data_IF_474735564291
#
_entry.id   IF_474735564291
#
_cell.length_a   1.000
_cell.length_b   1.000
_cell.length_c   1.000
_cell.angle_alpha   90.00
_cell.angle_beta   90.00
_cell.angle_gamma   90.00
#
_symmetry.space_group_name_H-M   'P 1'
#
loop_
_entity.id
_entity.type
_entity.pdbx_description
1 polymer ?
#
# COMPACT_ATOMS: atom_id res chain seq x y z
N UNK A 1 -23.71 20.65 21.07
CA UNK A 1 -22.84 21.43 19.86
C UNK A 1 -21.31 21.02 20.99
N UNK A 2 -20.34 20.54 19.53
CA UNK A 2 -18.93 20.09 20.36
C UNK A 2 -18.26 21.37 20.91
N UNK A 3 -17.73 21.51 21.67
CA UNK A 3 -17.01 23.09 22.74
C UNK A 3 -15.64 22.79 22.09
N UNK A 4 -15.11 24.30 21.69
CA UNK A 4 -13.89 23.90 21.81
C UNK A 4 -12.77 23.38 22.76
N UNK A 5 -13.03 23.07 23.44
CA UNK A 5 -12.64 22.02 24.64
C UNK A 5 -12.22 20.31 24.04
N UNK A 6 -13.34 20.09 23.23
CA UNK A 6 -13.23 18.96 22.49
C UNK A 6 -12.08 18.87 21.38
N UNK A 7 -12.13 19.90 20.77
CA UNK A 7 -11.05 20.30 19.77
C UNK A 7 -9.22 20.19 20.34
N UNK A 8 -8.85 21.41 21.40
CA UNK A 8 -7.89 21.28 22.12
C UNK A 8 -7.89 20.77 23.12
N UNK A 9 -6.70 20.14 22.70
CA UNK A 9 -5.88 19.21 24.03
C UNK A 9 -4.94 19.19 24.13
N UNK A 10 -4.36 19.01 25.67
CA UNK A 10 -2.75 19.35 25.85
C UNK A 10 -1.62 18.97 24.79
N UNK A 11 -0.40 19.50 25.22
CA UNK A 11 0.33 20.43 26.42
C UNK A 11 -0.20 22.04 26.35
N UNK A 12 -0.50 21.70 27.21
CA UNK A 12 -1.20 23.80 27.40
C UNK A 12 -0.13 24.45 28.16
N UNK A 13 0.22 25.43 27.54
CA UNK A 13 1.08 26.40 28.45
C UNK A 13 0.43 27.73 28.35
N UNK A 14 1.29 28.74 29.36
CA UNK A 14 0.52 29.35 29.68
C UNK A 14 0.28 30.78 28.50
N UNK A 15 -1.04 31.38 28.67
CA UNK A 15 -1.80 32.18 27.28
C UNK A 15 -1.03 33.23 27.29
N UNK A 16 -0.02 33.83 26.43
CA UNK A 16 0.14 35.41 26.15
C UNK A 16 -0.93 36.58 26.41
N UNK A 17 -2.19 35.88 26.66
CA UNK A 17 -3.37 37.13 26.53
C UNK A 17 -3.45 36.99 27.98
N UNK A 18 -4.00 35.85 28.75
CA UNK A 18 -5.00 35.96 29.98
C UNK A 18 -3.96 35.38 30.86
N UNK A 19 -2.80 34.88 30.87
CA UNK A 19 -1.92 34.09 31.80
C UNK A 19 -2.37 33.37 32.33
N UNK A 20 -2.96 32.23 32.01
CA UNK A 20 -3.65 30.69 32.18
C UNK A 20 -2.86 29.82 31.53
N UNK A 21 -3.27 28.66 32.18
CA UNK A 21 -2.29 27.78 31.63
C UNK A 21 -3.24 27.14 30.97
N UNK A 22 -3.83 27.39 29.83
CA UNK A 22 -4.63 26.66 28.91
C UNK A 22 -4.86 27.06 27.37
N UNK A 23 -3.13 27.67 27.10
CA UNK A 23 -2.86 27.66 25.58
C UNK A 23 -2.62 26.56 24.70
N UNK A 24 -2.93 25.73 24.14
CA UNK A 24 -2.69 24.78 23.25
C UNK A 24 -2.71 24.69 21.86
N UNK A 25 -2.13 23.50 21.42
CA UNK A 25 -2.10 23.10 19.76
C UNK A 25 -3.98 22.78 19.70
N UNK A 26 -3.90 23.72 18.48
CA UNK A 26 -5.34 23.30 18.00
C UNK A 26 -5.80 22.99 16.82
N UNK A 27 -4.17 22.97 15.84
CA UNK A 27 -4.49 22.58 14.26
C UNK A 27 -3.11 22.53 14.06
N UNK A 28 -2.82 21.48 13.51
CA UNK A 28 -1.74 20.91 13.14
C UNK A 28 -1.55 21.00 11.46
N UNK A 29 -0.74 22.16 10.64
CA UNK A 29 -0.44 21.84 9.11
C UNK A 29 0.96 21.69 8.54
N UNK A 30 0.59 20.56 7.63
CA UNK A 30 2.11 20.28 7.12
C UNK A 30 3.47 20.12 8.09
N UNK A 31 4.36 21.17 8.38
CA UNK A 31 4.99 21.41 9.36
C UNK A 31 4.86 22.30 10.13
N UNK A 32 4.23 22.82 10.55
CA UNK A 32 3.82 23.94 10.99
C UNK A 32 2.20 23.64 11.71
N UNK A 33 2.14 24.22 13.01
CA UNK A 33 0.94 24.52 14.09
C UNK A 33 0.73 25.74 14.52
N UNK A 34 -0.61 25.73 15.39
CA UNK A 34 -1.09 27.00 15.66
C UNK A 34 -1.53 26.42 17.10
N UNK A 35 -1.57 27.60 18.41
CA UNK A 35 -1.86 27.30 19.52
C UNK A 35 -3.17 28.13 19.61
N UNK A 36 -4.11 28.01 20.36
CA UNK A 36 -5.05 28.56 20.84
C UNK A 36 -5.23 28.92 22.46
N UNK A 37 -5.97 29.41 22.91
CA UNK A 37 -6.56 29.59 24.79
C UNK A 37 -7.65 28.99 24.78
N UNK A 38 -8.29 28.35 25.24
CA UNK A 38 -9.75 27.56 25.52
C UNK A 38 -10.23 28.33 26.41
N UNK A 39 -9.73 29.42 27.24
CA UNK A 39 -10.92 30.29 28.71
C UNK A 39 -10.66 31.12 27.68
N UNK A 40 -9.47 32.25 26.86
CA UNK A 40 -9.93 33.62 26.58
C UNK A 40 -10.06 33.21 24.59
N UNK A 41 -10.25 32.27 24.31
CA UNK A 41 -10.06 32.16 22.78
C UNK A 41 -9.35 32.88 21.73
N UNK A 42 -7.66 33.11 22.49
CA UNK A 42 -6.97 33.86 22.06
C UNK A 42 -5.94 33.00 21.16
N UNK A 43 -5.52 33.35 19.96
CA UNK A 43 -5.72 34.15 19.05
C UNK A 43 -7.26 34.29 18.26
N UNK A 44 -7.93 35.34 18.37
CA UNK A 44 -9.38 35.52 18.26
C UNK A 44 -9.80 36.08 16.43
N UNK A 45 -9.51 35.44 15.43
CA UNK A 45 -9.39 35.84 14.18
C UNK A 45 -11.05 36.56 13.86
N UNK A 46 -11.44 36.79 14.78
CA UNK A 46 -13.21 38.10 14.70
C UNK A 46 -12.60 38.79 15.33
N UNK A 47 -11.60 39.40 16.03
CA UNK A 47 -11.20 39.92 16.75
C UNK A 47 -9.85 41.03 16.16
N UNK A 48 -9.58 40.54 14.80
CA UNK A 48 -8.55 40.86 14.06
C UNK A 48 -6.99 40.32 14.88
N UNK A 49 -7.09 39.56 15.97
CA UNK A 49 -5.83 38.75 16.15
C UNK A 49 -5.15 37.86 15.29
N UNK A 50 -3.76 37.97 14.98
CA UNK A 50 -3.37 37.10 14.34
C UNK A 50 -2.48 35.78 14.90
N UNK A 51 -2.95 34.90 14.50
CA UNK A 51 -2.36 33.52 14.61
C UNK A 51 -0.49 33.23 14.81
N UNK A 52 0.17 33.02 15.94
CA UNK A 52 0.89 33.01 15.36
C UNK A 52 1.37 31.62 14.65
N UNK A 53 2.24 31.17 13.98
CA UNK A 53 2.38 30.04 13.34
C UNK A 53 3.93 29.63 13.96
N UNK A 54 3.69 28.08 14.51
CA UNK A 54 4.95 27.47 15.31
C UNK A 54 5.57 26.88 14.01
N UNK A 55 6.83 26.44 13.91
CA UNK A 55 7.53 25.59 13.15
C UNK A 55 7.91 24.54 13.30
N UNK A 56 7.52 23.18 12.97
CA UNK A 56 7.82 22.02 12.93
C UNK A 56 9.33 21.46 11.79
N UNK A 57 9.76 20.49 12.88
CA UNK A 57 10.87 20.07 11.94
C UNK A 57 10.63 19.27 10.64
N UNK A 58 11.17 19.41 9.47
CA UNK A 58 10.20 18.50 8.32
C UNK A 58 10.30 17.02 8.83
N UNK A 59 9.71 16.49 8.27
CA UNK A 59 9.31 15.11 8.23
C UNK A 59 10.06 14.04 7.60
N UNK A 60 10.82 12.80 7.33
CA UNK A 60 11.23 11.88 6.82
C UNK A 60 10.77 10.42 7.03
N UNK A 61 9.26 10.04 6.99
CA UNK A 61 8.77 8.79 7.58
C UNK A 61 9.36 7.93 6.65
N UNK A 62 9.37 6.63 7.38
CA UNK A 62 10.07 5.40 6.38
C UNK A 62 8.65 4.51 6.41
N UNK A 63 8.67 4.29 5.05
CA UNK A 63 7.29 3.65 4.75
C UNK A 63 7.34 1.87 4.60
N UNK A 64 6.53 1.54 5.50
CA UNK A 64 6.34 0.17 6.10
C UNK A 64 5.27 -0.82 5.42
N UNK A 65 5.33 -1.40 4.80
CA UNK A 65 4.31 -2.73 4.09
C UNK A 65 4.33 -3.82 4.79
N UNK A 66 3.25 -4.09 5.72
CA UNK A 66 2.84 -5.21 7.15
C UNK A 66 1.66 -6.23 6.10
N UNK A 67 1.91 -7.42 5.81
CA UNK A 67 1.06 -8.27 4.76
C UNK A 67 -0.04 -8.12 5.68
N UNK A 68 -1.16 -8.70 5.20
CA UNK A 68 -2.76 -8.86 5.79
C UNK A 68 -2.50 -9.79 7.42
N UNK A 69 -1.48 -11.33 6.82
CA UNK A 69 -1.74 -12.20 7.78
C UNK A 69 -1.25 -11.64 9.54
N UNK A 70 -0.24 -10.45 9.06
CA UNK A 70 0.64 -10.39 10.42
C UNK A 70 -0.49 -9.10 10.80
N UNK A 71 -1.12 -8.53 10.38
CA UNK A 71 -2.32 -7.50 11.09
C UNK A 71 -3.61 -8.27 10.97
N UNK A 72 -3.62 -9.41 10.68
CA UNK A 72 -4.67 -10.66 11.33
C UNK A 72 -4.44 -11.19 12.49
N UNK A 73 -3.03 -11.43 12.87
CA UNK A 73 -2.62 -11.98 13.84
C UNK A 73 -2.26 -10.88 15.38
N UNK A 74 -1.81 -9.97 14.63
CA UNK A 74 -1.94 -8.72 15.61
C UNK A 74 -3.32 -8.29 16.28
N UNK A 75 -4.64 -8.37 15.43
CA UNK A 75 -5.80 -8.29 15.69
C UNK A 75 -6.45 -9.30 16.07
N UNK A 76 -5.65 -10.76 16.54
CA UNK A 76 -6.38 -12.07 17.01
C UNK A 76 -5.47 -11.90 18.42
N UNK A 77 -4.45 -11.28 18.54
CA UNK A 77 -3.70 -11.38 20.00
C UNK A 77 -3.91 -9.75 21.32
N UNK A 78 -4.51 -9.42 20.55
CA UNK A 78 -5.00 -8.16 21.01
C UNK A 78 -6.45 -8.07 21.28
N UNK A 79 -7.60 -8.55 20.58
CA UNK A 79 -8.76 -8.92 20.71
C UNK A 79 -9.06 -10.31 21.37
N UNK A 80 -9.63 -10.26 22.94
CA UNK A 80 -9.52 -11.36 23.73
C UNK A 80 -10.76 -12.24 23.28
N UNK A 81 -11.95 -11.30 22.48
CA UNK A 81 -13.18 -12.12 22.37
C UNK A 81 -13.16 -13.04 20.65
N UNK A 82 -12.13 -12.74 20.16
CA UNK A 82 -11.85 -14.02 18.70
C UNK A 82 -11.66 -15.25 19.31
N UNK A 83 -12.61 -15.88 18.36
CA UNK A 83 -11.89 -17.56 18.28
C UNK A 83 -10.65 -17.76 17.56
N UNK A 84 -9.80 -17.62 17.69
CA UNK A 84 -8.01 -17.94 17.76
C UNK A 84 -7.50 -18.84 18.49
N UNK A 85 -6.55 -19.53 17.09
CA UNK A 85 -5.50 -20.89 17.64
C UNK A 85 -4.92 -20.26 18.87
N UNK A 86 -4.91 -21.01 20.19
CA UNK A 86 -4.06 -20.62 21.25
C UNK A 86 -2.56 -20.42 20.47
N UNK A 87 -2.10 -20.96 19.83
CA UNK A 87 -0.60 -20.38 19.52
C UNK A 87 -0.59 -19.10 19.41
N UNK A 88 -1.96 -18.47 18.23
CA UNK A 88 -1.45 -16.80 17.73
C UNK A 88 -1.58 -16.19 19.50
N UNK A 89 -2.51 -16.32 20.22
CA UNK A 89 -3.07 -15.51 21.17
C UNK A 89 -1.56 -15.57 22.32
N UNK A 90 -0.95 -17.11 22.17
CA UNK A 90 0.06 -17.35 23.42
C UNK A 90 1.52 -16.41 22.95
N UNK A 91 1.71 -16.13 21.32
CA UNK A 91 2.91 -15.53 21.05
C UNK A 91 3.00 -14.00 21.09
N UNK A 92 3.42 -13.36 22.01
CA UNK A 92 3.94 -12.58 22.59
C UNK A 92 4.62 -11.47 21.57
N UNK A 93 5.44 -12.15 20.48
CA UNK A 93 5.70 -11.55 19.53
C UNK A 93 4.82 -10.24 18.90
N UNK A 94 3.24 -10.75 18.28
CA UNK A 94 2.39 -10.24 18.01
C UNK A 94 2.25 -8.77 18.57
N UNK A 95 2.08 -8.98 20.28
CA UNK A 95 2.21 -7.72 20.43
C UNK A 95 2.86 -6.55 20.86
N UNK A 96 4.43 -7.36 20.90
CA UNK A 96 5.62 -6.61 20.57
C UNK A 96 5.60 -5.79 19.31
N UNK A 97 5.25 -6.29 18.35
CA UNK A 97 5.31 -5.75 17.17
C UNK A 97 3.84 -4.98 16.63
N UNK A 98 3.01 -5.23 17.35
CA UNK A 98 1.75 -3.72 17.24
C UNK A 98 2.39 -2.78 18.32
N UNK A 99 3.12 -2.91 19.31
CA UNK A 99 3.47 -1.59 20.52
C UNK A 99 4.37 -1.14 19.51
N UNK A 100 5.55 -1.62 18.97
CA UNK A 100 6.43 -0.91 18.38
C UNK A 100 6.29 -0.09 16.78
N UNK A 101 5.33 -0.45 16.00
CA UNK A 101 4.60 0.06 14.83
C UNK A 101 3.81 0.99 15.66
N UNK A 102 2.60 0.83 16.28
CA UNK A 102 2.46 1.75 16.82
C UNK A 102 3.16 2.95 17.50
N UNK A 103 3.91 2.55 18.32
CA UNK A 103 4.19 4.11 18.70
C UNK A 103 5.21 4.75 17.91
N UNK A 104 6.10 4.29 16.76
CA UNK A 104 7.18 4.73 16.14
C UNK A 104 5.92 5.77 15.10
N UNK A 105 4.76 5.15 14.25
CA UNK A 105 3.56 5.80 13.58
C UNK A 105 3.27 7.26 14.45
N UNK A 106 3.34 6.99 15.87
CA UNK A 106 2.75 8.33 16.73
C UNK A 106 4.09 9.11 16.93
N UNK A 107 5.05 8.75 17.27
CA UNK A 107 5.84 9.20 16.90
C UNK A 107 6.61 10.30 15.75
N UNK A 108 5.32 9.93 14.85
CA UNK A 108 5.86 10.51 13.40
C UNK A 108 7.19 9.41 12.65
N UNK A 109 7.61 8.57 13.13
CA UNK A 109 8.91 8.35 11.99
C UNK A 109 8.58 7.42 11.18
N UNK A 110 7.34 6.29 11.33
CA UNK A 110 6.92 5.47 10.06
C UNK A 110 5.79 5.44 9.90
N UNK A 111 4.87 5.09 8.60
CA UNK A 111 3.80 5.41 8.42
C UNK A 111 4.04 3.51 7.94
N UNK A 112 2.48 3.22 7.94
CA UNK A 112 2.33 1.79 7.58
C UNK A 112 1.26 2.17 6.81
N UNK A 113 0.75 2.25 5.49
CA UNK A 113 0.03 2.54 4.50
C UNK A 113 -1.00 1.00 4.12
N UNK A 114 -2.63 0.99 4.46
CA UNK A 114 -3.23 0.17 3.85
C UNK A 114 -3.03 0.30 2.29
N UNK A 115 -3.63 -1.53 1.68
CA UNK A 115 -3.78 -1.38 0.20
C UNK A 115 -4.91 -1.89 -0.10
N UNK A 116 -5.12 -1.91 -1.41
CA UNK A 116 -6.69 -2.10 -1.91
C UNK A 116 -7.26 -3.65 -1.64
N UNK A 117 -5.68 -4.45 -1.71
CA UNK A 117 -5.65 -6.00 -0.97
C UNK A 117 -6.23 -5.85 0.24
N UNK A 118 -5.19 -5.32 0.75
CA UNK A 118 -6.09 -5.31 2.61
C UNK A 118 -7.50 -5.34 2.90
N UNK A 119 -7.83 -4.24 2.04
CA UNK A 119 -9.28 -3.89 2.28
C UNK A 119 -10.21 -4.81 1.71
N UNK A 120 -10.18 -5.62 0.71
CA UNK A 120 -10.62 -6.65 -0.30
C UNK A 120 -10.90 -8.18 0.69
N UNK A 121 -9.24 -8.55 1.33
CA UNK A 121 -8.93 -9.75 1.87
C UNK A 121 -9.71 -9.40 3.67
N UNK A 122 -9.78 -8.28 4.11
CA UNK A 122 -10.36 -8.05 5.52
C UNK A 122 -11.76 -7.92 5.13
N UNK A 123 -12.69 -7.96 3.92
CA UNK A 123 -13.84 -7.49 3.99
C UNK A 123 -14.61 -9.22 3.98
N UNK A 124 -13.60 -10.15 3.28
CA UNK A 124 -13.88 -11.64 3.72
C UNK A 124 -13.76 -12.10 5.43
N UNK A 125 -13.39 -11.21 5.72
CA UNK A 125 -13.34 -11.69 7.55
C UNK A 125 -13.86 -11.58 8.11
N UNK A 126 -14.72 -12.32 9.17
CA UNK A 126 -15.47 -12.58 10.35
C UNK A 126 -15.45 -10.88 11.57
N UNK A 127 -14.27 -10.22 11.48
CA UNK A 127 -13.89 -9.38 12.01
C UNK A 127 -13.32 -8.33 11.04
N UNK A 128 -14.02 -8.11 10.35
CA UNK A 128 -13.73 -6.74 9.25
C UNK A 128 -13.39 -5.51 10.25
N UNK A 129 -14.38 -4.63 10.81
CA UNK A 129 -14.16 -3.70 11.83
C UNK A 129 -12.80 -3.75 12.59
N UNK A 130 -12.54 -4.72 13.24
CA UNK A 130 -11.37 -5.24 14.25
C UNK A 130 -10.40 -5.12 13.12
N UNK A 131 -10.15 -5.74 12.44
CA UNK A 131 -8.75 -5.18 11.27
C UNK A 131 -8.83 -3.76 10.78
N UNK A 132 -9.79 -2.90 10.66
CA UNK A 132 -9.83 -2.09 9.76
C UNK A 132 -9.53 -1.10 11.30
N UNK A 133 -9.30 -1.09 12.20
CA UNK A 133 -9.32 -0.48 13.62
C UNK A 133 -7.20 -0.21 13.51
N UNK A 134 -7.14 -1.22 13.14
CA UNK A 134 -5.77 -1.46 13.43
C UNK A 134 -4.99 -1.19 12.21
N UNK A 135 -5.58 -1.12 11.12
CA UNK A 135 -5.16 -0.29 10.07
C UNK A 135 -5.53 0.86 10.03
N UNK A 136 -6.05 1.70 10.65
CA UNK A 136 -6.02 3.29 10.73
C UNK A 136 -5.36 4.08 11.88
N UNK A 137 -5.06 3.22 12.77
CA UNK A 137 -4.03 3.42 13.91
C UNK A 137 -2.42 3.02 13.03
N UNK A 138 -2.39 2.39 11.88
CA UNK A 138 -1.06 1.97 11.69
C UNK A 138 -0.73 3.20 10.44
N UNK A 139 -1.77 3.36 9.61
CA UNK A 139 -1.62 4.12 8.41
C UNK A 139 -2.44 5.53 8.43
N UNK A 140 -2.62 6.12 9.92
CA UNK A 140 -3.20 7.57 10.07
C UNK A 140 -4.07 7.88 9.02
N UNK A 141 -5.02 6.98 8.32
CA UNK A 141 -5.57 7.47 6.91
C UNK A 141 -5.09 7.30 5.67
N UNK A 142 -3.71 6.98 5.44
CA UNK A 142 -2.93 6.99 3.90
C UNK A 142 -2.92 5.25 4.22
N UNK A 143 -3.61 5.79 2.67
CA UNK A 143 -3.55 4.18 1.89
C UNK A 143 -2.43 4.13 0.73
N UNK A 144 -2.12 3.34 0.38
CA UNK A 144 -1.62 2.85 -1.19
C UNK A 144 -2.75 3.60 -1.95
N UNK A 145 -2.66 3.79 -3.30
CA UNK A 145 -2.83 3.98 -4.38
C UNK A 145 -3.50 2.04 -4.61
N UNK A 146 -4.42 1.76 -5.89
CA UNK A 146 -4.80 0.82 -6.24
C UNK A 146 -3.54 0.01 -6.53
N UNK A 147 -3.15 -1.11 -6.68
CA UNK A 147 -2.23 -2.00 -7.83
C UNK A 147 -2.59 -1.75 -9.20
N UNK A 148 -3.94 -1.29 -9.59
CA UNK A 148 -3.66 -1.33 -10.68
C UNK A 148 -3.26 0.24 -11.50
N UNK A 149 -3.58 1.03 -10.62
CA UNK A 149 -2.79 2.80 -10.26
C UNK A 149 -1.63 2.48 -10.49
N UNK A 150 -1.06 1.79 -9.77
CA UNK A 150 0.04 1.74 -9.21
C UNK A 150 1.17 1.24 -10.40
N UNK A 151 0.16 0.03 -11.15
CA UNK A 151 1.12 -0.71 -12.55
C UNK A 151 0.91 0.67 -13.77
N UNK A 152 0.24 0.97 -13.79
CA UNK A 152 -0.74 2.17 -14.74
C UNK A 152 0.98 3.19 -14.48
N UNK A 153 1.16 3.67 -13.24
CA UNK A 153 2.09 4.84 -13.49
C UNK A 153 3.74 4.40 -14.18
N UNK A 154 3.49 3.05 -13.61
CA UNK A 154 4.97 2.24 -13.54
C UNK A 154 5.03 2.43 -15.22
N UNK A 155 3.81 1.46 -15.86
CA UNK A 155 3.56 1.71 -17.43
C UNK A 155 4.01 2.85 -18.24
N UNK A 156 3.27 4.11 -17.42
CA UNK A 156 3.09 5.36 -18.67
C UNK A 156 4.76 5.65 -17.95
N UNK A 157 5.63 5.83 -16.65
CA UNK A 157 6.83 5.94 -16.59
C UNK A 157 7.77 5.34 -17.46
N UNK A 158 7.58 4.32 -17.66
CA UNK A 158 8.80 3.41 -18.82
C UNK A 158 7.82 4.09 -20.30
N UNK A 159 6.65 4.33 -20.57
CA UNK A 159 6.76 4.65 -22.02
C UNK A 159 7.45 6.22 -22.05
N UNK A 160 7.72 7.33 -21.12
CA UNK A 160 7.99 8.01 -20.98
C UNK A 160 9.78 7.95 -21.38
N UNK A 161 10.34 6.81 -21.15
CA UNK A 161 12.02 6.75 -21.04
C UNK A 161 11.75 6.58 -22.65
N UNK A 162 10.75 5.19 -22.84
CA UNK A 162 10.97 4.66 -24.25
C UNK A 162 10.45 5.97 -25.11
N UNK A 163 9.72 6.77 -25.20
CA UNK A 163 9.69 8.00 -26.00
C UNK A 163 11.05 9.45 -25.68
N UNK A 164 11.64 8.86 -24.66
CA UNK A 164 12.84 10.03 -24.79
C UNK A 164 12.70 11.00 -24.17
N UNK A 165 11.18 11.21 -23.14
CA UNK A 165 10.88 12.21 -22.42
C UNK A 165 11.64 12.28 -20.94
N UNK A 166 11.96 11.29 -20.40
CA UNK A 166 12.81 11.32 -19.33
C UNK A 166 14.10 10.44 -19.38
N UNK A 167 15.40 10.29 -19.22
CA UNK A 167 16.01 9.53 -18.86
C UNK A 167 16.03 8.41 -18.17
N UNK A 168 15.34 8.28 -16.98
CA UNK A 168 15.38 7.56 -15.65
C UNK A 168 14.01 7.04 -14.81
N UNK A 169 13.77 6.06 -14.85
CA UNK A 169 12.45 5.83 -13.83
C UNK A 169 12.54 6.67 -12.26
N UNK A 170 11.71 7.64 -12.09
CA UNK A 170 12.10 8.35 -10.41
C UNK A 170 11.28 7.18 -9.55
N UNK A 171 11.64 6.47 -8.56
CA UNK A 171 11.20 5.19 -7.30
C UNK A 171 10.46 6.61 -6.44
N UNK A 172 9.39 7.49 -6.67
CA UNK A 172 8.99 8.18 -5.59
C UNK A 172 7.59 7.75 -4.80
N UNK A 173 7.46 7.41 -3.73
CA UNK A 173 6.58 6.58 -2.91
C UNK A 173 4.98 7.97 -2.65
N UNK A 174 5.46 9.14 -2.84
CA UNK A 174 4.58 9.98 -2.69
C UNK A 174 3.23 9.82 -4.29
N UNK A 175 3.76 9.03 -5.30
CA UNK A 175 3.48 9.18 -6.69
C UNK A 175 2.49 7.88 -6.33
N UNK A 176 2.68 7.20 -5.32
CA UNK A 176 1.67 5.73 -4.96
C UNK A 176 0.75 5.74 -3.63
N UNK A 177 0.71 6.89 -3.08
CA UNK A 177 -0.29 6.93 -1.97
C UNK A 177 -1.14 8.32 -2.23
N UNK A 178 -2.25 8.00 -1.20
CA UNK A 178 -3.45 8.71 -1.30
C UNK A 178 -3.13 10.02 -0.91
N UNK A 179 -2.35 10.13 -0.15
CA UNK A 179 -2.15 11.60 0.87
C UNK A 179 -0.48 11.92 1.10
N UNK A 180 0.03 13.22 1.16
CA UNK A 180 1.37 13.57 1.57
C UNK A 180 1.80 12.70 2.69
N UNK A 181 2.77 11.97 2.55
CA UNK A 181 3.27 11.28 4.04
C UNK A 181 4.00 12.02 5.35
N UNK A 182 5.03 12.77 4.51
CA UNK A 182 6.15 13.57 5.20
C UNK A 182 5.34 14.99 5.72
N UNK A 183 4.06 14.94 6.29
CA UNK A 183 3.54 16.12 7.24
C UNK A 183 3.05 15.35 8.57
N UNK A 184 3.36 16.18 9.61
CA UNK A 184 2.78 16.10 11.19
C UNK A 184 1.42 15.55 10.36
N UNK A 185 0.87 14.97 11.39
CA UNK A 185 0.08 14.30 11.99
C UNK A 185 -1.24 15.22 13.07
N UNK A 186 -2.46 15.58 12.29
CA UNK A 186 -3.81 15.90 12.99
C UNK A 186 -4.03 15.19 13.89
N UNK A 187 -4.77 15.28 15.47
CA UNK A 187 -5.03 14.67 16.52
C UNK A 187 -6.44 14.52 16.21
N UNK A 188 -7.19 15.03 15.24
CA UNK A 188 -8.49 14.55 14.59
C UNK A 188 -8.45 13.87 13.50
N UNK A 189 -9.14 12.72 13.62
CA UNK A 189 -9.06 11.86 12.08
C UNK A 189 -10.36 11.54 11.88
N UNK A 190 -11.37 12.39 11.37
CA UNK A 190 -12.60 11.99 10.85
C UNK A 190 -12.60 10.41 9.65
N UNK A 191 -13.36 9.27 10.43
CA UNK A 191 -13.43 8.07 9.09
C UNK A 191 -14.75 8.38 9.10
N UNK A 192 -14.87 8.17 7.61
CA UNK A 192 -16.05 7.89 7.22
C UNK A 192 -16.37 6.49 6.60
N UNK A 193 -17.38 5.15 7.35
CA UNK A 193 -17.79 4.19 6.95
C UNK A 193 -18.14 4.01 6.05
N UNK A 194 -18.09 3.53 5.11
CA UNK A 194 -18.78 2.93 3.44
C UNK A 194 -19.31 1.86 3.77
N UNK A 195 -20.99 1.49 4.08
CA UNK A 195 -21.56 0.31 3.75
C UNK A 195 -20.78 -0.74 2.60
N UNK A 196 -20.61 -1.67 2.67
CA UNK A 196 -20.36 -2.92 2.14
C UNK A 196 -21.49 -3.87 1.42
N UNK A 197 -21.63 -3.65 0.09
CA UNK A 197 -23.18 -4.63 0.18
C UNK A 197 -22.85 -5.89 0.11
N UNK A 198 -23.47 -6.79 0.21
CA UNK A 198 -22.90 -8.45 0.75
C UNK A 198 -22.85 -9.04 -1.34
N UNK A 199 -23.46 -8.58 -2.10
CA UNK A 199 -23.22 -8.81 -3.26
C UNK A 199 -21.97 -8.60 -4.06
N UNK A 200 -21.23 -7.40 -3.44
CA UNK A 200 -19.48 -7.32 -3.20
C UNK A 200 -18.62 -8.64 -2.76
N UNK A 201 -19.26 -8.61 -1.61
CA UNK A 201 -18.59 -9.92 -0.72
C UNK A 201 -18.34 -10.94 -1.44
N UNK A 202 -19.67 -11.26 -2.15
CA UNK A 202 -20.21 -12.67 -2.84
C UNK A 202 -19.46 -12.72 -4.13
N UNK A 203 -19.18 -11.67 -4.74
CA UNK A 203 -18.30 -11.65 -6.41
C UNK A 203 -17.14 -11.63 -5.77
N UNK A 204 -16.19 -10.93 -4.62
CA UNK A 204 -15.21 -11.47 -4.30
C UNK A 204 -14.42 -12.65 -4.10
N UNK A 205 -15.76 -13.76 -3.35
CA UNK A 205 -15.63 -14.73 -3.16
C UNK A 205 -15.39 -15.80 -4.04
N UNK A 206 -16.28 -15.19 -5.09
CA UNK A 206 -16.44 -16.25 -6.40
C UNK A 206 -15.07 -15.44 -7.09
N UNK A 207 -14.71 -15.12 -7.50
CA UNK A 207 -13.54 -14.88 -8.09
C UNK A 207 -11.86 -14.91 -7.24
N UNK A 208 -11.73 -15.32 -5.87
CA UNK A 208 -10.87 -15.88 -5.22
C UNK A 208 -11.00 -17.11 -5.35
N UNK A 209 -11.87 -18.09 -5.34
CA UNK A 209 -12.06 -19.92 -5.78
C UNK A 209 -11.60 -19.59 -7.52
N UNK A 210 -12.10 -19.13 -8.15
CA UNK A 210 -11.70 -19.45 -9.42
C UNK A 210 -9.98 -18.93 -9.75
N UNK A 211 -9.80 -18.02 -9.18
CA UNK A 211 -8.04 -17.91 -8.95
C UNK A 211 -7.11 -19.02 -8.46
N UNK A 212 -8.00 -19.87 -7.40
CA UNK A 212 -7.16 -20.42 -6.42
C UNK A 212 -7.23 -21.67 -7.03
N UNK A 213 -8.78 -22.41 -8.03
CA UNK A 213 -8.71 -23.31 -9.29
C UNK A 213 -8.01 -23.14 -10.46
N UNK A 214 -7.10 -22.02 -10.60
CA UNK A 214 -6.46 -21.95 -11.85
C UNK A 214 -4.80 -21.76 -11.17
N UNK A 215 -4.82 -21.99 -10.30
CA UNK A 215 -3.06 -21.93 -9.74
C UNK A 215 -3.00 -23.20 -9.51
N UNK A 216 -3.56 -23.97 -9.29
CA UNK A 216 -3.53 -25.46 -8.91
C UNK A 216 -3.37 -26.10 -10.89
N UNK A 217 -4.05 -26.00 -11.49
CA UNK A 217 -4.18 -26.15 -13.13
C UNK A 217 -2.72 -25.98 -13.60
N UNK A 218 -2.25 -24.67 -13.38
CA UNK A 218 -1.06 -23.95 -13.65
C UNK A 218 -0.02 -24.49 -13.29
N UNK A 219 -0.03 -25.17 -11.68
CA UNK A 219 1.15 -25.45 -11.05
C UNK A 219 1.28 -27.24 -11.57
N UNK A 220 -0.15 -27.95 -11.81
CA UNK A 220 0.54 -29.45 -12.00
C UNK A 220 1.04 -29.47 -13.87
N UNK A 221 1.14 -28.14 -14.52
CA UNK A 221 1.51 -27.48 -16.04
C UNK A 221 3.02 -27.56 -15.95
N UNK A 222 3.10 -26.65 -14.57
CA UNK A 222 4.82 -26.29 -14.44
C UNK A 222 5.30 -27.62 -13.90
N UNK A 223 4.74 -28.70 -13.34
CA UNK A 223 5.57 -29.53 -12.86
C UNK A 223 5.89 -30.87 -13.50
N UNK A 224 5.25 -30.38 -15.29
CA UNK A 224 5.26 -31.46 -16.42
C UNK A 224 6.36 -30.88 -17.36
N UNK A 225 6.81 -29.52 -16.59
CA UNK A 225 7.66 -28.63 -17.78
C UNK A 225 9.18 -28.67 -17.31
N UNK A 226 9.76 -29.81 -16.97
CA UNK A 226 11.23 -29.98 -16.41
C UNK A 226 12.10 -29.73 -17.39
N UNK A 227 12.33 -29.55 -18.82
CA UNK A 227 13.20 -28.98 -20.11
C UNK A 227 13.45 -27.37 -19.62
N UNK A 228 13.01 -26.90 -19.17
CA UNK A 228 12.19 -25.33 -19.23
C UNK A 228 13.23 -25.00 -18.32
N UNK A 229 14.04 -24.10 -17.59
CA UNK A 229 14.77 -23.38 -16.67
C UNK A 229 14.24 -21.99 -16.51
N UNK A 230 14.68 -21.19 -15.30
CA UNK A 230 14.17 -20.11 -15.25
C UNK A 230 13.76 -18.72 -15.95
N UNK A 231 15.36 -19.05 -16.96
CA UNK A 231 15.29 -17.89 -17.98
C UNK A 231 14.26 -17.80 -18.70
N UNK A 232 14.10 -19.27 -19.28
CA UNK A 232 12.82 -19.29 -20.14
C UNK A 232 11.45 -18.91 -19.35
N UNK A 233 10.88 -19.66 -18.13
CA UNK A 233 10.02 -18.67 -17.42
C UNK A 233 9.90 -16.98 -17.31
N UNK A 234 10.69 -17.04 -17.07
CA UNK A 234 11.02 -15.64 -16.70
C UNK A 234 10.59 -14.64 -18.62
N UNK A 235 11.16 -15.04 -19.41
CA UNK A 235 10.90 -14.25 -20.75
C UNK A 235 9.20 -14.21 -20.86
N UNK A 236 9.10 -15.57 -20.68
CA UNK A 236 7.41 -16.41 -21.32
C UNK A 236 6.43 -15.05 -20.39
N UNK A 237 6.69 -15.00 -18.77
CA UNK A 237 5.81 -14.12 -18.24
C UNK A 237 6.03 -12.74 -18.64
N UNK A 238 7.25 -11.94 -19.04
CA UNK A 238 7.34 -10.75 -19.39
C UNK A 238 6.53 -10.07 -20.49
N UNK A 239 6.85 -11.51 -21.45
CA UNK A 239 5.77 -11.19 -22.73
C UNK A 239 4.16 -11.33 -22.83
N UNK A 240 3.78 -11.97 -21.35
CA UNK A 240 2.49 -12.74 -21.26
C UNK A 240 1.62 -11.52 -20.64
N UNK A 241 2.43 -10.31 -19.83
CA UNK A 241 2.10 -9.54 -19.55
C UNK A 241 1.78 -8.22 -21.12
N UNK A 242 2.48 -8.26 -22.24
CA UNK A 242 2.51 -7.73 -22.91
C UNK A 242 0.71 -8.20 -23.99
N UNK A 243 1.12 -9.44 -23.99
CA UNK A 243 -0.61 -10.25 -24.18
C UNK A 243 -1.52 -9.54 -23.73
N UNK A 244 -1.78 -9.82 -22.30
CA UNK A 244 -2.69 -9.99 -21.98
C UNK A 244 -3.43 -8.52 -21.65
N UNK A 245 -2.59 -7.52 -21.96
CA UNK A 245 -3.11 -6.17 -21.30
C UNK A 245 -3.82 -6.05 -23.48
N UNK A 246 -3.05 -6.63 -24.20
CA UNK A 246 -3.79 -6.49 -25.68
C UNK A 246 -4.85 -7.04 -26.19
N UNK A 247 -4.91 -8.32 -25.63
CA UNK A 247 -5.97 -8.96 -25.34
C UNK A 247 -6.99 -8.23 -24.46
N UNK A 248 -7.03 -8.06 -23.30
CA UNK A 248 -8.05 -7.36 -22.78
C UNK A 248 -8.80 -6.22 -22.90
N UNK A 249 -7.51 -5.25 -23.83
CA UNK A 249 -7.57 -3.94 -24.83
C UNK A 249 -9.26 -4.59 -25.51
N UNK A 250 -8.72 -5.37 -26.63
CA UNK A 250 -9.33 -5.36 -27.95
C UNK A 250 -10.60 -6.62 -27.39
N UNK A 251 -10.76 -7.14 -26.22
CA UNK A 251 -11.95 -8.10 -25.70
C UNK A 251 -13.27 -6.88 -25.25
N UNK A 252 -12.01 -5.75 -24.67
CA UNK A 252 -13.35 -4.41 -23.99
C UNK A 252 -14.14 -3.46 -25.43
N UNK A 253 -13.18 -3.63 -26.16
CA UNK A 253 -14.06 -3.15 -27.78
C UNK A 253 -14.43 -3.48 -28.00
N UNK A 254 -14.30 -4.91 -28.57
CA UNK A 254 -15.37 -5.79 -29.03
C UNK A 254 -16.60 -6.04 -28.32
N UNK A 255 -16.70 -5.88 -26.85
CA UNK A 255 -17.81 -5.85 -26.04
C UNK A 255 -18.66 -4.61 -26.63
N UNK A 256 -17.52 -3.13 -26.59
CA UNK A 256 -18.26 -1.61 -26.93
C UNK A 256 -18.99 -1.89 -28.05
N UNK A 257 -18.17 -2.86 -29.31
CA UNK A 257 -18.79 -2.34 -30.79
C UNK A 257 -20.32 -3.17 -30.18
N UNK A 258 -20.13 -4.35 -29.80
CA UNK A 258 -21.44 -5.60 -29.65
C UNK A 258 -22.15 -4.33 -28.76
N UNK A 259 -22.25 -3.72 -28.14
CA UNK A 259 -23.21 -2.48 -27.41
C UNK A 259 -23.96 -1.98 -28.46
N UNK A 260 -22.77 -0.85 -28.88
CA UNK A 260 -23.22 0.19 -29.83
C UNK A 260 -24.10 -0.64 -30.99
N UNK A 261 -23.82 -1.53 -31.36
CA UNK A 261 -24.50 -2.15 -32.22
C UNK A 261 -26.17 -2.90 -31.58
N UNK A 262 -26.37 -2.72 -30.24
CA UNK A 262 -27.46 -3.61 -30.15
C UNK A 262 -27.36 -5.31 -29.83
N UNK A 263 -26.73 -5.75 -30.02
CA UNK A 263 -25.83 -7.25 -30.27
C UNK A 263 -25.69 -7.57 -28.81
N UNK A 264 -25.75 -6.83 -27.20
CA UNK A 264 -25.49 -6.89 -26.05
C UNK A 264 -25.91 -6.25 -25.64
N UNK A 265 -26.58 -6.22 -24.19
CA UNK A 265 -27.56 -5.34 -23.73
C UNK A 265 -26.42 -4.18 -23.14
N UNK A 266 -27.02 -2.78 -23.08
CA UNK A 266 -26.15 -1.95 -22.09
C UNK A 266 -25.72 -2.65 -21.14
N UNK A 267 -23.94 -2.45 -20.83
CA UNK A 267 -23.66 -2.93 -19.33
C UNK A 267 -22.68 -1.70 -19.18
N UNK A 268 -23.53 -1.20 -17.79
CA UNK A 268 -22.69 -0.10 -17.37
C UNK A 268 -20.99 -0.05 -17.36
N UNK A 269 -20.39 -1.24 -17.00
CA UNK A 269 -18.99 -1.65 -16.43
C UNK A 269 -18.41 -1.43 -17.61
N UNK A 270 -18.56 -1.61 -19.01
CA UNK A 270 -18.35 -1.85 -20.26
C UNK A 270 -18.07 -0.36 -20.71
N UNK A 271 -18.17 0.65 -20.27
CA UNK A 271 -18.02 2.39 -20.51
C UNK A 271 -17.09 2.81 -19.23
N UNK A 272 -16.77 2.00 -18.32
CA UNK A 272 -15.84 2.42 -17.12
C UNK A 272 -14.46 1.93 -17.98
N UNK A 273 -13.44 2.53 -18.20
CA UNK A 273 -12.23 2.01 -19.20
C UNK A 273 -11.39 0.73 -17.62
N UNK A 274 -11.57 -0.24 -18.00
CA UNK A 274 -10.65 -0.99 -17.06
C UNK A 274 -8.86 -0.66 -17.36
N UNK A 275 -7.97 -1.48 -16.88
CA UNK A 275 -6.73 -0.99 -16.53
C UNK A 275 -6.45 -0.91 -17.95
N UNK A 276 -6.51 -2.16 -18.78
CA UNK A 276 -5.70 -2.34 -20.09
C UNK A 276 -6.22 -0.94 -20.81
N UNK A 277 -7.74 -0.66 -20.93
CA UNK A 277 -8.05 0.88 -21.54
C UNK A 277 -7.47 2.00 -21.18
N UNK A 278 -6.80 2.45 -20.16
CA UNK A 278 -6.36 3.18 -19.47
C UNK A 278 -4.93 3.39 -19.36
N UNK A 279 -4.52 2.34 -19.67
CA UNK A 279 -3.26 2.36 -20.29
C UNK A 279 -2.90 2.79 -21.64
N UNK A 280 -3.83 2.20 -22.63
CA UNK A 280 -3.54 2.18 -23.91
C UNK A 280 -3.99 3.80 -24.56
N UNK A 281 -5.22 4.46 -24.11
CA UNK A 281 -6.00 5.74 -23.77
C UNK A 281 -4.48 6.60 -23.10
N UNK A 282 -3.84 6.02 -21.90
CA UNK A 282 -3.06 6.95 -22.18
C UNK A 282 -1.34 7.51 -22.46
N UNK A 283 -1.02 6.45 -23.46
CA UNK A 283 -0.16 6.18 -24.02
C UNK A 283 -0.56 6.52 -25.63
N UNK A 284 -1.71 7.02 -26.15
CA UNK A 284 -2.25 7.11 -27.40
C UNK A 284 -2.43 9.16 -27.14
N UNK A 285 -2.70 9.25 -26.24
CA UNK A 285 -3.52 10.54 -25.52
C UNK A 285 -1.83 11.16 -26.21
N UNK A 286 -0.68 10.85 -24.97
CA UNK A 286 0.80 11.02 -25.34
C UNK A 286 1.19 11.01 -26.42
N UNK A 287 0.85 10.22 -27.37
CA UNK A 287 1.93 9.80 -28.73
C UNK A 287 1.00 11.14 -29.91
N UNK A 288 -0.45 11.63 -29.06
CA UNK A 288 -0.79 12.14 -30.53
C UNK A 288 -0.30 13.93 -29.78
N UNK A 289 -0.03 14.09 -28.24
CA UNK A 289 0.41 15.25 -27.83
C UNK A 289 2.12 15.50 -27.94
N UNK A 290 2.35 14.50 -29.50
CA UNK A 290 3.54 14.50 -29.80
C UNK A 290 3.82 14.83 -31.39
N UNK A 291 2.67 15.03 -31.45
CA UNK A 291 1.86 15.21 -32.92
C UNK A 291 2.03 13.91 -34.25
N UNK A 292 1.80 13.33 -33.32
CA UNK A 292 1.15 11.80 -33.73
C UNK A 292 -0.14 11.03 -34.04
N UNK A 293 -0.49 11.63 -34.96
CA UNK A 293 -2.06 11.56 -34.96
C UNK A 293 -2.85 10.77 -35.93
N UNK A 294 -1.82 10.07 -37.03
CA UNK A 294 -2.47 9.04 -37.81
C UNK A 294 -2.74 7.80 -36.92
N UNK A 295 -4.03 6.90 -36.28
CA UNK A 295 -4.29 5.88 -35.57
C UNK A 295 -3.09 4.66 -36.38
N UNK A 296 -3.00 4.32 -37.33
CA UNK A 296 -2.29 3.35 -37.38
C UNK A 296 -0.79 3.15 -37.14
N UNK A 297 -0.18 4.83 -37.37
CA UNK A 297 1.32 4.94 -36.44
C UNK A 297 0.67 5.35 -34.99
N UNK A 298 -0.14 5.33 -34.66
CA UNK A 298 -0.52 5.53 -32.77
C UNK A 298 -0.31 3.62 -32.87
N UNK A 299 -0.97 2.99 -33.50
CA UNK A 299 -1.07 1.63 -32.92
C UNK A 299 0.62 1.03 -33.27
N UNK A 300 1.22 0.88 -34.23
CA UNK A 300 2.11 1.13 -34.35
C UNK A 300 3.27 1.10 -33.23
N UNK A 301 3.45 2.31 -32.57
CA UNK A 301 4.23 3.09 -31.47
C UNK A 301 3.87 2.00 -30.49
N UNK A 302 2.50 2.17 -29.80
CA UNK A 302 1.45 1.02 -29.10
C UNK A 302 2.63 0.10 -29.07
N UNK A 303 2.51 -0.94 -30.10
CA UNK A 303 3.24 -2.21 -30.24
C UNK A 303 4.69 -2.47 -30.24
N UNK A 304 5.15 -1.38 -30.52
CA UNK A 304 6.34 -1.12 -30.84
C UNK A 304 7.38 -1.03 -29.12
N UNK A 305 6.67 -0.08 -28.28
CA UNK A 305 6.63 0.21 -26.90
C UNK A 305 6.58 -1.34 -26.17
N UNK A 306 5.09 -1.70 -26.14
CA UNK A 306 4.98 -2.76 -25.43
C UNK A 306 5.51 -4.21 -25.77
N UNK A 307 5.81 -4.04 -26.68
CA UNK A 307 7.23 -5.43 -27.08
C UNK A 307 9.21 -4.82 -26.49
N UNK A 308 8.89 -3.78 -26.45
CA UNK A 308 10.39 -3.04 -26.38
C UNK A 308 10.86 -3.87 -24.73
N UNK A 309 12.28 -4.28 -24.63
CA UNK A 309 12.84 -3.81 -23.17
C UNK A 309 12.40 -3.10 -22.08
N UNK A 310 12.25 -1.74 -22.39
CA UNK A 310 11.97 -1.09 -21.66
C UNK A 310 10.50 -1.12 -20.81
N UNK A 311 9.42 -1.41 -21.79
CA UNK A 311 8.18 -1.86 -21.55
C UNK A 311 8.18 -3.29 -20.45
N UNK A 312 9.10 -4.17 -20.77
CA UNK A 312 9.55 -5.02 -19.62
C UNK A 312 10.19 -4.82 -18.60
N UNK A 313 11.04 -4.01 -18.49
CA UNK A 313 12.07 -3.19 -17.40
C UNK A 313 10.83 -2.15 -16.22
N UNK A 314 9.74 -2.41 -16.65
CA UNK A 314 8.95 -1.90 -15.79
C UNK A 314 8.55 -2.85 -14.14
N UNK A 315 9.02 -2.28 -13.21
CA UNK A 315 9.37 -2.83 -11.51
C UNK A 315 7.94 -3.79 -11.76
N UNK A 316 6.75 -3.60 -11.63
CA UNK A 316 6.01 -4.49 -11.43
C UNK A 316 6.17 -5.80 -12.36
N UNK A 317 6.50 -5.89 -13.58
CA UNK A 317 6.49 -6.53 -14.69
C UNK A 317 7.99 -7.53 -14.15
N UNK A 318 8.97 -6.81 -13.88
CA UNK A 318 10.03 -7.61 -13.61
C UNK A 318 9.91 -8.07 -12.54
N UNK A 319 9.26 -7.76 -11.41
CA UNK A 319 9.50 -8.58 -10.06
C UNK A 319 8.32 -9.23 -10.35
N UNK A 320 6.96 -9.55 -11.00
CA UNK A 320 6.22 -10.39 -10.30
C UNK A 320 7.12 -11.77 -11.80
N UNK A 321 6.91 -11.14 -13.01
CA UNK A 321 7.60 -12.50 -13.73
C UNK A 321 9.16 -13.38 -12.96
N UNK A 322 9.85 -12.53 -12.36
CA UNK A 322 10.98 -13.29 -12.04
C UNK A 322 10.16 -14.13 -10.49
N UNK A 323 9.30 -13.81 -9.73
CA UNK A 323 8.56 -14.51 -8.83
C UNK A 323 7.92 -15.59 -9.33
N UNK A 324 7.09 -15.37 -10.44
CA UNK A 324 6.53 -16.51 -11.08
C UNK A 324 7.54 -17.80 -12.07
N UNK A 325 8.87 -17.24 -11.81
CA UNK A 325 9.61 -18.07 -13.06
C UNK A 325 10.44 -18.75 -11.49
N UNK A 326 10.73 -18.12 -10.52
CA UNK A 326 10.94 -18.91 -9.36
C UNK A 326 10.34 -20.04 -8.74
N UNK A 327 9.08 -19.75 -8.83
CA UNK A 327 7.98 -20.50 -8.41
C UNK A 327 7.60 -21.71 -9.01
N UNK A 328 7.90 -21.40 -10.41
CA UNK A 328 7.66 -22.85 -11.58
C UNK A 328 8.84 -23.19 -11.54
N UNK A 329 10.45 -22.76 -11.08
CA UNK A 329 11.53 -23.39 -11.11
C UNK A 329 11.30 -24.14 -9.40
N UNK A 330 10.76 -24.02 -8.41
CA UNK A 330 10.42 -24.70 -7.54
C UNK A 330 9.50 -26.00 -8.19
N UNK A 331 8.45 -26.16 -8.70
CA UNK A 331 7.71 -26.82 -9.06
C UNK A 331 8.38 -28.27 -9.93
N UNK A 332 8.64 -27.59 -10.82
CA UNK A 332 9.26 -28.36 -12.17
C UNK A 332 10.64 -29.29 -11.69
N UNK A 333 11.82 -28.29 -10.78
CA UNK A 333 12.91 -28.85 -10.66
C UNK A 333 13.31 -29.53 -9.25
N UNK A 334 12.41 -29.04 -8.11
CA UNK A 334 12.62 -28.69 -6.49
C UNK A 334 11.78 -30.07 -6.06
N UNK A 335 11.09 -30.02 -6.73
CA UNK A 335 10.35 -30.94 -6.29
C UNK A 335 8.81 -31.15 -5.37
N UNK A 336 8.57 -29.65 -5.70
CA UNK A 336 7.67 -29.16 -4.87
C UNK A 336 6.30 -29.87 -5.33
N UNK A 337 5.64 -30.64 -3.83
CA UNK A 337 4.27 -31.61 -4.07
C UNK A 337 3.02 -30.94 -3.89
N UNK A 338 3.34 -29.48 -3.19
CA UNK A 338 1.74 -28.90 -3.22
C UNK A 338 1.63 -27.33 -4.04
N UNK A 339 0.74 -27.19 -4.78
CA UNK A 339 0.40 -25.67 -5.13
C UNK A 339 0.73 -24.64 -3.88
N UNK A 340 1.15 -23.36 -4.67
CA UNK A 340 1.43 -22.11 -3.77
C UNK A 340 0.27 -21.79 -2.69
N UNK A 341 0.36 -21.33 -1.88
CA UNK A 341 -0.76 -21.02 -1.14
C UNK A 341 -1.76 -20.57 -1.49
N UNK A 342 -2.96 -19.71 -1.36
CA UNK A 342 -4.21 -19.34 -1.37
C UNK A 342 -4.16 -17.80 -2.35
N UNK A 343 -3.18 -17.22 -1.09
CA UNK A 343 -2.77 -15.72 -0.90
C UNK A 343 -1.73 -15.53 -2.14
N UNK A 344 -0.75 -16.19 -2.91
CA UNK A 344 -0.09 -15.99 -3.65
C UNK A 344 0.25 -15.22 -4.73
N UNK A 345 -0.91 -15.28 -5.30
CA UNK A 345 -1.54 -14.06 -6.63
C UNK A 345 -1.61 -12.69 -5.75
N UNK A 346 -1.97 -12.56 -4.52
CA UNK A 346 -2.31 -11.31 -4.46
C UNK A 346 -0.76 -11.21 -3.45
N UNK A 347 0.13 -11.06 -3.02
CA UNK A 347 1.30 -11.63 -2.45
C UNK A 347 2.24 -11.05 -3.84
N UNK A 348 2.46 -11.95 -5.02
CA UNK A 348 3.00 -11.25 -5.66
C UNK A 348 2.31 -9.87 -6.68
N UNK A 349 1.47 -9.99 -6.21
CA UNK A 349 0.42 -8.26 -6.70
C UNK A 349 1.57 -7.00 -6.15
N UNK A 350 1.12 -7.48 -4.96
CA UNK A 350 1.66 -6.57 -3.62
C UNK A 350 2.92 -6.20 -3.65
N UNK A 351 3.94 -7.32 -3.26
CA UNK A 351 5.41 -7.42 -3.57
C UNK A 351 5.71 -6.74 -5.04
N UNK A 352 5.31 -7.17 -5.96
CA UNK A 352 5.82 -6.34 -7.37
C UNK A 352 5.89 -4.68 -7.36
N UNK A 353 4.41 -4.78 -6.86
CA UNK A 353 3.78 -2.88 -6.89
C UNK A 353 4.67 -2.40 -6.06
N UNK A 354 4.74 -2.26 -4.80
CA UNK A 354 5.14 -2.04 -3.65
C UNK A 354 6.93 -2.15 -3.12
N UNK A 355 7.18 -3.05 -3.40
CA UNK A 355 8.91 -3.00 -3.42
C UNK A 355 9.71 -2.44 -2.99
N UNK A 356 9.30 -1.59 -4.43
CA UNK A 356 10.56 -0.62 -4.89
C UNK A 356 10.06 0.78 -4.10
N UNK A 357 9.33 1.11 -3.27
CA UNK A 357 8.90 2.64 -2.48
C UNK A 357 8.82 2.19 -1.36
N UNK A 358 9.08 0.77 -0.92
CA UNK A 358 8.81 0.64 0.71
C UNK A 358 10.60 0.85 1.58
N UNK A 359 10.34 1.25 2.45
CA UNK A 359 11.63 1.03 3.20
C UNK A 359 11.83 -0.72 3.86
N UNK A 360 10.85 -0.49 4.41
CA UNK A 360 10.55 -2.02 4.79
C UNK A 360 9.47 -2.91 4.48
N UNK A 361 9.36 -4.14 4.35
CA UNK A 361 8.29 -5.04 4.37
C UNK A 361 8.14 -6.12 5.00
N UNK A 362 7.22 -6.32 5.52
CA UNK A 362 7.22 -7.69 6.52
C UNK A 362 6.15 -8.85 5.85
N UNK A 363 6.38 -9.94 5.29
CA UNK A 363 5.30 -10.55 3.96
C UNK A 363 5.55 -12.38 4.58
N UNK A 364 4.84 -12.66 4.15
CA UNK A 364 4.83 -14.47 4.58
C UNK A 364 6.35 -14.92 4.41
N UNK A 365 6.61 -16.52 4.91
CA UNK A 365 7.84 -16.82 4.39
C UNK A 365 8.49 -17.27 3.06
N UNK A 366 7.22 -17.75 2.26
CA UNK A 366 7.45 -18.32 1.02
C UNK A 366 7.73 -17.34 -0.07
N UNK A 367 7.10 -16.15 -0.39
CA UNK A 367 7.62 -15.03 -0.91
C UNK A 367 8.86 -14.44 -0.34
N UNK A 368 9.50 -14.13 0.51
CA UNK A 368 10.60 -13.64 1.22
C UNK A 368 11.83 -14.89 0.55
N UNK A 369 11.22 -16.20 0.82
CA UNK A 369 12.07 -17.14 0.44
C UNK A 369 12.30 -17.06 -1.10
N UNK A 370 11.54 -17.21 -1.67
CA UNK A 370 11.65 -16.73 -3.71
C UNK A 370 12.44 -15.58 -3.77
N UNK A 371 12.41 -14.16 -3.01
CA UNK A 371 13.36 -12.99 -3.00
C UNK A 371 14.40 -13.27 -2.89
N UNK A 372 14.92 -14.08 -1.62
CA UNK A 372 16.14 -14.71 -1.22
C UNK A 372 17.11 -15.61 -1.96
N UNK A 373 16.30 -16.24 -3.28
CA UNK A 373 16.81 -17.13 -4.41
C UNK A 373 17.50 -16.15 -5.38
N UNK A 374 18.66 -16.93 -5.61
CA UNK A 374 19.12 -16.31 -6.93
C UNK A 374 18.21 -17.16 -8.72
N UNK A 375 18.21 -15.81 -9.37
CA UNK A 375 18.64 -14.53 -9.68
C UNK A 375 17.74 -12.83 -8.37
N UNK A 376 16.64 -13.45 -8.13
CA UNK A 376 16.01 -12.72 -7.54
C UNK A 376 16.66 -11.49 -6.50
N UNK A 377 17.32 -11.82 -5.93
CA UNK A 377 18.21 -11.51 -4.46
C UNK A 377 19.47 -10.57 -5.34
N UNK A 378 19.74 -11.02 -6.62
CA UNK A 378 20.86 -10.03 -7.36
C UNK A 378 19.92 -8.82 -7.98
N UNK A 379 19.10 -9.15 -8.74
CA UNK A 379 18.40 -8.36 -9.63
C UNK A 379 17.25 -7.59 -8.94
N UNK A 380 16.61 -7.86 -7.88
CA UNK A 380 16.05 -6.88 -7.38
C UNK A 380 16.32 -6.44 -6.32
N UNK A 381 16.89 -5.52 -6.29
CA UNK A 381 17.50 -4.55 -5.21
C UNK A 381 16.53 -2.84 -5.33
N UNK A 382 15.89 -2.64 -4.70
CA UNK A 382 15.48 -1.52 -4.37
C UNK A 382 16.02 -0.96 -3.30
N UNK A 383 16.70 -1.57 -2.43
CA UNK A 383 16.96 -1.62 -1.34
C UNK A 383 15.97 -1.35 0.57
N UNK A 384 14.92 -1.71 -0.09
CA UNK A 384 13.66 -2.39 0.77
C UNK A 384 14.31 -3.40 1.63
N UNK A 385 14.07 -3.81 2.98
CA UNK A 385 14.60 -3.95 3.72
C UNK A 385 13.34 -5.76 4.00
N UNK A 386 13.25 -6.78 3.54
CA UNK A 386 12.30 -7.84 3.73
C UNK A 386 12.35 -8.66 4.94
N UNK A 387 11.56 -8.66 5.66
CA UNK A 387 11.72 -9.51 7.05
C UNK A 387 9.58 -10.36 6.23
N UNK A 388 9.79 -11.53 7.32
CA UNK A 388 9.02 -12.49 7.77
C UNK A 388 8.96 -12.65 8.96
N UNK A 389 8.38 -13.91 9.46
CA UNK A 389 8.62 -14.76 10.60
C UNK A 389 9.79 -15.76 10.76
N UNK A 390 10.63 -15.89 9.70
CA UNK A 390 11.63 -16.71 9.93
C UNK A 390 12.89 -15.65 10.46
N UNK A 391 12.61 -14.46 10.47
CA UNK A 391 13.63 -13.76 11.04
C UNK A 391 12.69 -12.45 11.40
N UNK A 392 11.95 -12.53 12.41
CA UNK A 392 10.93 -11.50 12.91
C UNK A 392 11.62 -10.83 13.76
N UNK A 393 12.70 -11.17 14.46
CA UNK A 393 13.68 -10.29 15.56
C UNK A 393 14.33 -9.46 14.79
N UNK A 394 14.68 -9.76 13.47
CA UNK A 394 15.67 -8.38 12.96
C UNK A 394 14.33 -7.56 12.71
N UNK A 395 13.28 -7.94 12.63
CA UNK A 395 11.93 -7.02 12.45
C UNK A 395 12.17 -6.01 13.25
N UNK A 396 11.99 -6.41 14.63
CA UNK A 396 11.97 -5.71 15.87
C UNK A 396 12.95 -5.35 16.13
N UNK A 397 14.18 -5.50 16.45
CA UNK A 397 15.31 -4.74 16.10
C UNK A 397 15.41 -3.68 15.11
N UNK A 398 15.25 -3.91 13.33
CA UNK A 398 15.44 -2.54 12.89
C UNK A 398 14.09 -1.67 12.85
N UNK A 399 12.99 -1.88 13.68
CA UNK A 399 11.71 -1.44 14.13
C UNK A 399 12.48 -0.37 15.40
N UNK A 400 13.64 -0.91 16.64
CA UNK A 400 14.46 -0.15 17.39
C UNK A 400 14.98 0.91 16.71
N UNK A 401 16.09 -0.08 15.68
CA UNK A 401 17.07 0.96 15.04
C UNK A 401 16.34 2.36 14.63
N UNK A 402 14.94 2.33 14.05
CA UNK A 402 14.40 3.21 13.39
C UNK A 402 14.41 4.56 15.03
N UNK A 403 13.47 4.41 15.63
CA UNK A 403 13.14 4.46 16.91
C UNK A 403 14.90 5.69 17.42
N UNK A 404 15.99 4.89 17.79
CA UNK A 404 16.39 5.33 18.22
C UNK A 404 17.75 6.30 17.38
N UNK A 405 17.29 6.25 15.72
CA UNK A 405 17.95 7.61 14.94
C UNK A 405 17.05 8.82 15.14
N UNK A 406 16.15 8.63 15.85
CA UNK A 406 15.34 10.12 15.98
C UNK A 406 16.45 10.99 16.35
N UNK A 407 15.91 12.12 16.00
CA UNK A 407 17.03 13.53 16.60
C UNK A 407 16.11 13.68 18.09
N UNK A 408 16.77 14.50 19.01
CA UNK A 408 16.53 15.15 19.42
C UNK A 408 15.35 16.67 19.91
N UNK A 409 15.77 17.27 18.37
CA UNK A 409 14.74 18.09 17.86
C UNK A 409 13.68 17.66 17.57
N UNK A 410 13.58 16.01 16.87
CA UNK A 410 12.29 15.68 16.59
C UNK A 410 11.46 15.00 17.91
N UNK A 411 12.67 14.75 18.72
CA UNK A 411 11.53 14.12 19.87
C UNK A 411 10.89 15.12 20.46
N UNK A 412 11.66 16.28 21.19
CA UNK A 412 11.04 17.63 21.44
C UNK A 412 10.01 18.33 20.90
N UNK A 413 9.82 17.79 19.64
CA UNK A 413 8.94 18.91 18.44
C UNK A 413 7.74 17.61 18.90
N UNK A 414 7.36 16.25 19.20
CA UNK A 414 6.41 15.36 19.53
C UNK A 414 5.95 15.85 20.39
N UNK A 415 6.80 15.95 21.58
CA UNK A 415 6.62 16.21 22.82
C UNK A 415 5.66 17.79 23.13
N UNK A 416 6.31 18.54 22.41
CA UNK A 416 5.60 19.84 22.45
C UNK A 416 4.16 20.07 21.67
N UNK A 417 3.87 19.06 20.47
CA UNK A 417 2.63 19.01 19.84
C UNK A 417 1.91 18.26 20.44
N UNK A 418 2.40 17.25 21.04
CA UNK A 418 1.22 15.82 21.40
C UNK A 418 1.52 15.19 22.86
N UNK A 419 2.35 15.79 23.52
CA UNK A 419 2.41 15.42 24.93
C UNK A 419 3.07 14.48 25.32
N UNK A 420 4.23 14.23 26.17
CA UNK A 420 4.67 13.17 26.94
C UNK A 420 3.95 11.64 26.75
N UNK A 421 2.18 11.60 26.72
CA UNK A 421 2.47 10.37 27.18
C UNK A 421 1.59 9.90 25.22
N UNK A 422 1.90 10.73 24.15
CA UNK A 422 1.24 10.80 22.78
C UNK A 422 1.78 9.34 22.59
N UNK A 423 2.91 8.98 22.83
CA UNK A 423 3.34 7.69 21.82
C UNK A 423 2.90 6.89 22.63
N UNK A 424 2.73 6.47 23.80
CA UNK A 424 2.10 5.09 24.40
C UNK A 424 0.90 4.64 23.55
N UNK A 425 1.14 3.24 23.21
CA UNK A 425 1.04 2.16 22.72
C UNK A 425 -0.87 2.22 23.57
N UNK A 426 -1.92 1.74 22.42
CA UNK A 426 -3.65 2.03 22.85
C UNK A 426 -4.20 0.50 23.22
N UNK A 427 -3.66 0.04 24.33
CA UNK A 427 -4.08 -2.10 24.55
C UNK A 427 -5.28 -1.68 24.47
N UNK A 428 -6.23 -0.57 24.89
CA UNK A 428 -7.85 -0.71 24.90
C UNK A 428 -9.08 -0.66 23.54
N UNK A 429 -8.23 -0.67 22.64
CA UNK A 429 -8.87 -0.62 21.19
C UNK A 429 -10.22 -1.69 21.00
N UNK A 430 -10.24 -3.00 22.00
CA UNK A 430 -11.12 -4.13 21.22
C UNK A 430 -11.58 -4.18 23.07
N UNK A 431 -11.57 -3.28 24.22
CA UNK A 431 -12.20 -3.42 25.58
C UNK A 431 -13.52 -2.76 25.59
N UNK A 432 -13.83 -2.49 24.58
CA UNK A 432 -15.51 -2.00 24.56
C UNK A 432 -16.36 -2.81 23.70
N UNK A 433 -16.19 -4.10 23.04
CA UNK A 433 -16.84 -4.97 22.57
C UNK A 433 -17.15 -6.61 23.17
N UNK A 434 -17.11 -5.87 24.44
CA UNK A 434 -17.55 -7.01 25.73
C UNK A 434 -19.04 -6.91 26.11
#
# INVERSE_FOLDING_TARGET
>A
MLSLKDFINGPYIKCPKCGENSFSVSVICDNHYFRRCIECYYPDSSKGEKSVKYMLPQLNKKVIYIDQFAISNMMKFLNSATKSHKKVKNDIFWGKLFEQLHTLCKLQLIICPYSDMHETESLLAPNYESLKRIYELLSNGISFQSHETIKLFQIISQFNIWAGDTKRFDLNVQDIVSKKINVWQDRLNILINRDNSQSLIEEIRTNRDKVDDYIKEIFIKWQKEKNKDFDYWYKEEKKAEARTLIELYQKNLERLLKMSYGLIPFEPDAVFPGFANKAFYAIKDRLKRKGISEEKEINKKLSEFLYSETFENAPYIKIASMLYAAMTRRAAHHGRKKPPGRGFINDVKMISTLLPYCDAMFIDNECRNLLLEKPLCDDINYGTKVFSLSNKEEFLSCLDEIKQSASEEHMKAVEEVYGLNWAKPYWGIFKQEL
#
